data_IF_731857469752
#
_entry.id   IF_731857469752
#
_cell.length_a   1.000
_cell.length_b   1.000
_cell.length_c   1.000
_cell.angle_alpha   90.00
_cell.angle_beta   90.00
_cell.angle_gamma   90.00
#
_symmetry.space_group_name_H-M   'P 1'
#
loop_
_entity.id
_entity.type
_entity.pdbx_description
1 polymer ?
#
# COMPACT_ATOMS: atom_id res chain seq x y z
N UNK A 1 -34.94 17.07 42.90
CA UNK A 1 -34.33 17.05 41.41
C UNK A 1 -32.93 16.75 41.48
N UNK A 2 -32.70 15.52 40.81
CA UNK A 2 -31.27 15.64 40.75
C UNK A 2 -30.16 16.98 40.17
N UNK A 3 -28.62 16.94 40.07
CA UNK A 3 -27.87 17.85 39.48
C UNK A 3 -28.41 17.76 37.68
N UNK A 4 -27.80 16.41 37.34
CA UNK A 4 -28.09 15.98 36.09
C UNK A 4 -29.35 16.46 35.47
N UNK A 5 -30.86 16.11 36.11
CA UNK A 5 -32.00 16.78 35.63
C UNK A 5 -32.21 17.73 35.73
N UNK A 6 -31.50 18.73 36.12
CA UNK A 6 -31.88 20.05 36.66
C UNK A 6 -30.78 20.94 35.17
N UNK A 7 -29.47 19.92 34.74
CA UNK A 7 -28.71 20.72 33.97
C UNK A 7 -29.63 20.18 32.51
N UNK A 8 -30.13 18.52 32.42
CA UNK A 8 -31.04 18.78 31.33
C UNK A 8 -31.96 19.10 30.86
N UNK A 9 -32.37 20.08 31.85
CA UNK A 9 -33.88 20.51 31.69
C UNK A 9 -33.47 22.30 31.20
N UNK A 10 -32.41 22.58 31.87
CA UNK A 10 -31.93 24.02 31.47
C UNK A 10 -31.24 23.99 29.95
N UNK A 11 -30.25 23.47 29.76
CA UNK A 11 -29.74 23.03 28.25
C UNK A 11 -31.07 22.89 27.40
N UNK A 12 -32.01 21.87 27.61
CA UNK A 12 -33.10 21.41 26.40
C UNK A 12 -33.68 22.51 26.54
N UNK A 13 -34.04 23.83 27.57
CA UNK A 13 -35.01 24.89 27.08
C UNK A 13 -33.84 25.73 26.68
N UNK A 14 -32.32 26.00 26.78
CA UNK A 14 -31.84 27.14 26.13
C UNK A 14 -31.74 26.74 24.89
N UNK A 15 -31.68 25.39 24.35
CA UNK A 15 -31.66 24.70 23.25
C UNK A 15 -32.65 24.79 21.92
N UNK A 16 -34.20 24.79 22.55
CA UNK A 16 -35.23 25.18 22.33
C UNK A 16 -35.02 26.62 22.00
N UNK A 17 -34.51 27.31 22.32
CA UNK A 17 -34.60 28.70 22.37
C UNK A 17 -33.59 29.62 21.29
N UNK A 18 -32.31 29.06 20.96
CA UNK A 18 -31.53 28.08 19.86
C UNK A 18 -32.01 28.11 18.51
N UNK A 19 -32.71 26.99 18.56
CA UNK A 19 -33.37 26.40 17.52
C UNK A 19 -34.44 27.19 16.66
N UNK A 20 -35.15 28.90 17.26
CA UNK A 20 -35.94 29.68 16.81
C UNK A 20 -34.81 30.74 16.24
N UNK A 21 -33.35 31.01 16.10
CA UNK A 21 -32.69 31.60 15.48
C UNK A 21 -31.73 30.71 14.39
N UNK A 22 -31.92 29.62 13.90
CA UNK A 22 -31.79 28.86 13.49
C UNK A 22 -32.18 29.24 12.13
N UNK A 23 -31.42 28.62 11.14
CA UNK A 23 -32.18 28.55 9.61
C UNK A 23 -32.78 27.51 9.52
N UNK A 24 -34.16 27.29 8.11
CA UNK A 24 -35.08 26.46 8.64
C UNK A 24 -34.21 24.93 7.95
N UNK A 25 -34.60 24.10 8.61
CA UNK A 25 -34.28 22.53 8.87
C UNK A 25 -32.33 23.06 9.20
N UNK A 26 -31.97 23.34 9.97
CA UNK A 26 -31.01 23.10 11.03
C UNK A 26 -30.72 22.83 11.75
N UNK A 27 -29.84 21.60 12.18
CA UNK A 27 -30.22 20.48 13.01
C UNK A 27 -29.39 20.84 14.26
N UNK A 28 -29.39 20.90 15.49
CA UNK A 28 -28.45 20.92 16.75
C UNK A 28 -27.74 19.99 17.46
N UNK A 29 -26.84 19.85 17.50
CA UNK A 29 -26.18 19.09 18.33
C UNK A 29 -25.21 20.09 19.42
N UNK A 30 -25.58 19.39 20.83
CA UNK A 30 -24.38 19.63 22.00
C UNK A 30 -23.59 18.98 22.58
N UNK A 31 -22.60 18.78 22.49
CA UNK A 31 -20.90 17.89 23.33
C UNK A 31 -20.26 18.84 24.32
N UNK A 32 -20.34 18.28 25.57
CA UNK A 32 -19.87 18.56 26.60
C UNK A 32 -18.70 17.46 26.95
N UNK A 33 -18.20 17.38 27.07
CA UNK A 33 -17.25 16.65 27.07
C UNK A 33 -16.06 17.16 28.53
N UNK A 34 -15.77 15.84 29.29
CA UNK A 34 -14.65 16.34 30.59
C UNK A 34 -13.42 15.42 30.00
N UNK A 35 -12.10 16.58 29.81
CA UNK A 35 -10.47 15.66 29.93
C UNK A 35 -10.40 14.25 30.45
N UNK A 36 -10.43 13.38 29.99
CA UNK A 36 -9.71 11.94 30.11
C UNK A 36 -11.17 11.64 31.02
N UNK A 37 -12.09 11.49 30.65
CA UNK A 37 -13.64 11.13 31.32
C UNK A 37 -15.01 11.15 30.65
N UNK A 38 -14.25 9.97 29.54
CA UNK A 38 -15.89 9.56 28.84
C UNK A 38 -16.68 9.38 28.77
N UNK A 39 -17.21 8.81 29.93
CA UNK A 39 -18.04 8.51 30.89
C UNK A 39 -18.91 9.24 31.32
N UNK A 40 -18.58 10.75 30.93
CA UNK A 40 -19.18 12.02 31.94
C UNK A 40 -19.75 12.63 30.71
N UNK A 41 -19.28 11.98 29.08
CA UNK A 41 -19.53 12.66 27.97
C UNK A 41 -21.01 13.18 27.80
N UNK A 42 -21.46 14.83 27.81
CA UNK A 42 -22.94 14.49 27.76
C UNK A 42 -23.63 14.87 26.22
N UNK A 43 -23.98 14.51 25.88
CA UNK A 43 -24.33 14.14 24.27
C UNK A 43 -26.28 14.77 23.69
N UNK A 44 -26.13 15.69 23.62
CA UNK A 44 -27.84 16.29 23.19
C UNK A 44 -27.86 16.38 21.57
N UNK A 45 -28.80 16.00 21.43
CA UNK A 45 -29.10 15.61 19.56
C UNK A 45 -30.75 16.09 19.18
N UNK A 46 -30.78 17.00 18.40
CA UNK A 46 -32.16 17.36 17.61
C UNK A 46 -32.69 15.77 16.86
N UNK A 47 -33.32 15.70 17.55
CA UNK A 47 -34.58 14.44 16.70
C UNK A 47 -33.95 14.33 15.29
N UNK A 48 -33.72 13.47 14.74
CA UNK A 48 -33.33 12.91 13.21
C UNK A 48 -31.88 13.48 12.72
N UNK A 49 -31.29 13.89 13.83
CA UNK A 49 -30.06 14.78 13.56
C UNK A 49 -29.01 13.17 12.75
N UNK A 50 -28.37 13.33 11.96
CA UNK A 50 -27.26 12.59 11.65
C UNK A 50 -25.87 12.89 11.99
N UNK A 51 -25.40 12.05 12.25
CA UNK A 51 -24.13 12.33 13.40
C UNK A 51 -23.10 12.65 12.47
N UNK A 52 -23.15 12.07 10.65
CA UNK A 52 -21.82 12.03 9.95
C UNK A 52 -21.82 13.31 9.44
N UNK A 53 -23.33 13.80 9.05
CA UNK A 53 -23.17 15.57 9.20
C UNK A 53 -22.72 16.65 10.37
N UNK A 54 -22.74 15.87 11.49
CA UNK A 54 -21.81 16.86 12.54
C UNK A 54 -20.63 16.71 12.36
N UNK A 55 -19.81 15.84 12.16
CA UNK A 55 -18.73 15.26 11.91
C UNK A 55 -18.38 16.02 10.89
N UNK A 56 -18.78 15.91 9.33
CA UNK A 56 -18.57 16.95 8.41
C UNK A 56 -18.46 18.31 8.49
N UNK A 57 -19.28 18.71 9.38
CA UNK A 57 -19.28 19.88 9.94
C UNK A 57 -18.28 20.79 10.36
N UNK A 58 -17.87 19.57 11.81
CA UNK A 58 -16.52 19.82 12.63
C UNK A 58 -15.19 19.68 11.34
N UNK A 59 -15.61 19.01 10.43
CA UNK A 59 -14.41 18.65 9.37
C UNK A 59 -14.23 19.88 8.72
N UNK A 60 -15.15 20.73 7.84
CA UNK A 60 -15.14 21.63 6.77
C UNK A 60 -14.77 22.82 7.75
N UNK A 61 -14.72 23.09 9.38
CA UNK A 61 -13.72 24.02 9.98
C UNK A 61 -12.35 23.48 10.58
N UNK A 62 -11.94 22.35 10.24
CA UNK A 62 -10.43 21.85 10.66
C UNK A 62 -10.66 21.01 11.08
N UNK A 63 -11.25 20.65 12.24
CA UNK A 63 -11.27 18.94 13.06
C UNK A 63 -10.69 18.40 12.13
N UNK A 64 -9.89 17.44 12.58
CA UNK A 64 -9.53 15.80 12.15
C UNK A 64 -10.13 15.02 13.12
N UNK A 65 -10.25 13.70 12.79
CA UNK A 65 -9.96 12.83 13.55
C UNK A 65 -8.80 12.44 13.63
N UNK A 66 -7.90 12.34 12.41
CA UNK A 66 -6.73 12.12 13.17
C UNK A 66 -5.98 11.79 14.31
N UNK A 67 -5.85 13.05 14.92
CA UNK A 67 -5.12 13.22 15.92
C UNK A 67 -3.95 12.97 15.63
N UNK A 68 -3.45 12.11 15.95
CA UNK A 68 -1.84 11.33 16.27
C UNK A 68 -1.53 10.62 14.48
N UNK A 69 -2.42 11.30 13.63
CA UNK A 69 -2.54 9.79 12.66
C UNK A 69 -2.93 8.19 12.69
N UNK A 70 -3.29 7.76 13.82
CA UNK A 70 -2.92 6.23 14.22
C UNK A 70 -4.29 5.37 13.33
N UNK A 71 -5.38 5.66 12.88
CA UNK A 71 -6.09 4.90 12.14
C UNK A 71 -5.65 5.31 11.17
N UNK A 72 -5.00 6.44 10.18
CA UNK A 72 -4.29 6.24 8.93
C UNK A 72 -3.19 5.56 8.80
N UNK A 73 -2.38 5.57 9.67
CA UNK A 73 -1.40 4.26 9.85
C UNK A 73 -1.79 3.23 9.87
N UNK A 74 -2.78 2.89 10.71
CA UNK A 74 -3.29 1.32 10.61
C UNK A 74 -3.84 1.40 9.49
N UNK A 75 -4.39 1.74 8.97
CA UNK A 75 -5.14 1.34 7.49
C UNK A 75 -4.21 0.98 6.50
N UNK A 76 -3.60 1.74 6.30
CA UNK A 76 -2.15 2.01 5.30
C UNK A 76 -1.62 0.49 6.05
N UNK A 77 -0.76 0.25 6.74
CA UNK A 77 -0.15 -0.90 7.57
C UNK A 77 -1.46 -2.41 7.32
N UNK A 78 -2.31 -2.45 7.05
CA UNK A 78 -3.34 -3.25 6.86
C UNK A 78 -3.40 -3.58 5.61
N UNK A 79 -3.06 -2.58 4.64
CA UNK A 79 -3.29 -2.84 3.26
C UNK A 79 -1.45 -2.85 3.24
N UNK A 80 -0.87 -2.30 2.58
CA UNK A 80 0.36 -2.84 3.16
C UNK A 80 0.59 -4.47 3.55
N UNK A 81 0.23 -4.92 4.33
CA UNK A 81 -0.02 -6.49 5.10
C UNK A 81 -0.32 -7.33 3.43
N UNK A 82 -2.13 -6.44 3.83
CA UNK A 82 -2.86 -7.56 2.61
C UNK A 82 -2.08 -7.61 0.86
N UNK A 83 -1.13 -6.62 0.96
CA UNK A 83 -0.72 -6.43 -0.41
C UNK A 83 0.88 -7.69 -0.25
N UNK A 84 1.54 -7.81 0.95
CA UNK A 84 2.40 -8.66 1.39
C UNK A 84 1.97 -10.52 1.22
N UNK A 85 0.94 -10.10 1.86
CA UNK A 85 0.31 -11.59 2.22
C UNK A 85 -0.06 -12.06 0.51
N UNK A 86 -0.45 -11.10 -0.47
CA UNK A 86 -1.02 -11.89 -1.70
C UNK A 86 0.53 -12.25 -2.15
N UNK A 87 1.40 -11.08 -2.11
CA UNK A 87 2.17 -12.04 -2.96
C UNK A 87 3.13 -13.13 -2.71
N UNK A 88 3.09 -13.30 -1.04
CA UNK A 88 3.45 -14.72 -0.70
C UNK A 88 2.01 -15.98 -1.10
N UNK A 89 1.20 -15.50 -1.72
CA UNK A 89 0.30 -16.34 -1.18
C UNK A 89 -0.07 -17.40 -0.26
N UNK A 90 -0.78 -15.86 1.18
CA UNK A 90 -0.65 -16.72 2.18
C UNK A 90 -1.78 -15.85 3.26
N UNK A 91 -2.28 -16.89 4.04
CA UNK A 91 -3.54 -15.95 4.51
C UNK A 91 -4.49 -14.53 3.73
N UNK A 92 -5.12 -15.46 2.47
CA UNK A 92 -6.33 -14.47 1.94
C UNK A 92 -7.44 -14.06 2.99
N UNK A 93 -7.46 -12.79 2.39
CA UNK A 93 -8.52 -12.34 3.63
C UNK A 93 -9.86 -13.29 3.25
N UNK A 94 -11.22 -13.00 4.30
CA UNK A 94 -12.22 -13.73 4.40
C UNK A 94 -13.15 -13.31 3.05
N UNK A 95 -14.05 -14.27 1.79
CA UNK A 95 -14.81 -13.53 1.42
C UNK A 95 -15.30 -12.33 1.58
N UNK A 96 -15.75 -11.53 0.87
CA UNK A 96 -16.21 -10.19 1.11
C UNK A 96 -15.64 -9.48 1.59
N UNK A 97 -14.48 -9.54 2.11
CA UNK A 97 -13.73 -8.48 2.81
C UNK A 97 -12.90 -7.57 2.19
N UNK A 98 -12.62 -6.18 2.60
CA UNK A 98 -12.52 -5.30 2.19
C UNK A 98 -10.96 -5.04 1.43
N UNK A 99 -10.66 -5.99 2.32
CA UNK A 99 -9.00 -6.34 2.33
C UNK A 99 -8.35 -7.11 0.54
N UNK A 100 -9.46 -8.01 0.29
CA UNK A 100 -9.41 -8.70 -0.46
C UNK A 100 -8.90 -8.33 -2.21
N UNK A 101 -8.85 -7.34 -2.42
CA UNK A 101 -8.35 -6.34 -3.90
C UNK A 101 -7.20 -6.26 -3.12
N UNK A 102 -6.27 -5.97 -2.23
CA UNK A 102 -5.17 -5.78 -2.22
C UNK A 102 -4.14 -7.07 -1.96
N UNK A 103 -4.87 -8.11 -1.43
CA UNK A 103 -4.50 -9.59 -1.56
C UNK A 103 -4.42 -9.94 -2.91
N UNK A 104 -5.10 -9.45 -3.93
CA UNK A 104 -5.08 -9.87 -4.84
C UNK A 104 -3.64 -9.18 -6.06
N UNK A 105 -4.07 -7.78 -5.58
CA UNK A 105 -3.00 -7.14 -6.41
C UNK A 105 -1.24 -7.57 -5.86
N UNK A 106 -1.20 -8.33 -4.77
CA UNK A 106 -0.02 -8.64 -4.35
C UNK A 106 -0.04 -10.29 -5.35
N UNK A 107 -0.82 -10.70 -4.85
CA UNK A 107 -0.57 -11.87 -5.64
C UNK A 107 -0.63 -11.81 -7.66
N UNK A 108 -0.94 -10.82 -8.07
CA UNK A 108 -1.29 -10.44 -9.42
C UNK A 108 0.74 -10.20 -9.91
N UNK A 109 1.01 -9.41 -8.77
CA UNK A 109 1.94 -8.65 -9.24
C UNK A 109 3.22 -9.95 -9.23
N UNK A 110 2.96 -10.70 -8.38
CA UNK A 110 3.98 -11.66 -7.93
C UNK A 110 3.76 -12.65 -9.01
N UNK A 111 2.71 -13.53 -9.79
CA UNK A 111 2.44 -13.89 -10.80
C UNK A 111 3.18 -13.14 -11.79
N UNK A 112 2.96 -12.37 -12.46
CA UNK A 112 3.91 -11.56 -13.22
C UNK A 112 5.26 -11.61 -13.17
N UNK A 113 5.75 -11.08 -11.63
CA UNK A 113 7.29 -11.25 -11.65
C UNK A 113 7.64 -12.47 -12.02
N UNK A 114 7.24 -13.54 -11.60
CA UNK A 114 7.69 -15.04 -11.89
C UNK A 114 7.31 -15.38 -13.21
N UNK A 115 6.38 -15.19 -13.89
CA UNK A 115 6.53 -15.41 -15.48
C UNK A 115 7.76 -14.70 -16.42
N UNK A 116 7.74 -13.28 -15.65
CA UNK A 116 8.85 -12.31 -16.04
C UNK A 116 10.20 -12.99 -15.93
N UNK A 117 10.69 -13.59 -14.50
CA UNK A 117 11.50 -14.30 -14.56
C UNK A 117 12.15 -16.07 -14.72
N UNK A 118 11.00 -16.26 -15.35
CA UNK A 118 10.85 -17.47 -16.00
C UNK A 118 11.38 -17.39 -17.01
N UNK A 119 10.58 -16.18 -17.79
CA UNK A 119 11.51 -15.99 -19.37
C UNK A 119 12.46 -15.54 -19.17
N UNK A 120 13.26 -14.96 -18.25
CA UNK A 120 14.46 -14.24 -18.44
C UNK A 120 15.58 -15.42 -18.43
N UNK A 121 15.02 -16.31 -17.38
CA UNK A 121 16.11 -17.48 -16.97
C UNK A 121 15.88 -18.29 -18.45
N UNK A 122 15.23 -18.71 -19.20
CA UNK A 122 14.93 -19.24 -20.56
C UNK A 122 16.42 -18.86 -21.57
N UNK A 123 16.02 -17.34 -21.19
CA UNK A 123 16.44 -16.35 -22.30
C UNK A 123 17.79 -16.56 -21.70
N UNK A 124 18.05 -16.75 -20.61
CA UNK A 124 19.48 -16.69 -20.32
C UNK A 124 20.70 -17.98 -20.30
N UNK A 125 19.57 -19.05 -20.64
CA UNK A 125 20.19 -20.64 -21.12
C UNK A 125 20.58 -20.74 -22.88
N UNK A 126 19.49 -19.95 -23.30
CA UNK A 126 19.63 -19.96 -24.68
C UNK A 126 20.84 -18.95 -24.89
N UNK A 127 21.01 -17.71 -24.27
CA UNK A 127 22.82 -16.64 -24.64
C UNK A 127 23.99 -17.77 -24.23
N UNK A 128 24.05 -18.54 -23.08
CA UNK A 128 24.80 -20.01 -22.89
C UNK A 128 24.98 -20.24 -23.74
N UNK A 129 24.16 -21.21 -24.24
CA UNK A 129 24.08 -22.04 -25.57
C UNK A 129 25.10 -21.39 -26.60
N UNK A 130 24.57 -19.94 -27.06
CA UNK A 130 25.54 -19.38 -28.00
C UNK A 130 26.73 -19.07 -27.59
N UNK A 131 27.38 -18.77 -26.49
CA UNK A 131 28.55 -18.35 -25.94
C UNK A 131 29.39 -19.72 -25.72
N UNK A 132 28.87 -20.96 -25.81
CA UNK A 132 29.42 -22.33 -25.81
C UNK A 132 30.02 -22.53 -27.13
N UNK A 133 28.51 -22.19 -28.02
CA UNK A 133 28.72 -22.52 -29.67
C UNK A 133 30.35 -21.56 -30.25
N UNK A 134 30.22 -19.89 -30.02
CA UNK A 134 31.07 -19.33 -30.32
C UNK A 134 32.57 -19.67 -29.54
N UNK A 135 32.55 -19.88 -27.99
CA UNK A 135 33.95 -20.46 -27.48
C UNK A 135 34.43 -21.58 -28.53
N UNK A 136 33.50 -22.41 -29.31
CA UNK A 136 34.13 -24.06 -29.67
C UNK A 136 34.67 -22.76 -31.36
N UNK A 137 34.43 -22.17 -31.68
CA UNK A 137 34.39 -22.01 -32.89
C UNK A 137 35.83 -20.54 -32.80
N UNK A 138 36.47 -19.97 -31.78
CA UNK A 138 37.29 -19.16 -30.83
C UNK A 138 38.58 -20.34 -30.79
N UNK A 139 39.71 -19.63 -32.04
CA UNK A 139 40.72 -20.41 -31.76
C UNK A 139 41.61 -19.22 -30.41
N UNK A 140 41.23 -18.29 -30.63
CA UNK A 140 42.52 -17.48 -29.36
C UNK A 140 41.15 -16.96 -27.55
N UNK A 141 41.01 -17.62 -27.26
CA UNK A 141 40.20 -17.71 -25.78
C UNK A 141 41.01 -16.96 -24.80
N UNK A 142 41.90 -15.84 -25.10
CA UNK A 142 42.06 -14.88 -24.02
C UNK A 142 41.63 -14.47 -22.98
N UNK A 143 42.48 -15.08 -21.25
CA UNK A 143 41.72 -14.69 -20.42
C UNK A 143 41.36 -13.62 -20.01
N UNK A 144 40.06 -13.75 -19.55
CA UNK A 144 39.35 -12.47 -19.55
C UNK A 144 39.23 -12.25 -18.15
N UNK A 145 39.93 -10.62 -17.62
CA UNK A 145 39.20 -9.82 -16.45
C UNK A 145 38.35 -8.73 -16.62
N UNK A 146 38.38 -7.96 -17.88
CA UNK A 146 37.58 -7.09 -17.99
C UNK A 146 36.75 -7.18 -18.11
N UNK A 147 35.32 -6.00 -18.58
CA UNK A 147 34.41 -6.14 -19.72
C UNK A 147 34.64 -5.64 -20.68
N UNK A 148 35.07 -6.32 -21.85
CA UNK A 148 35.67 -5.55 -23.44
C UNK A 148 35.98 -7.10 -24.17
N UNK A 149 36.77 -7.09 -25.40
CA UNK A 149 36.98 -8.00 -26.21
C UNK A 149 35.58 -7.68 -27.50
N UNK A 150 35.03 -6.96 -27.58
CA UNK A 150 33.63 -7.08 -28.37
C UNK A 150 34.57 -6.38 -29.83
N UNK A 151 35.53 -5.79 -29.79
CA UNK A 151 35.95 -5.05 -31.27
C UNK A 151 37.33 -6.05 -31.47
N UNK A 152 37.31 -7.13 -30.93
CA UNK A 152 38.19 -8.35 -31.20
C UNK A 152 37.99 -8.86 -32.71
N UNK A 153 39.03 -8.73 -33.97
CA UNK A 153 38.86 -8.77 -35.11
C UNK A 153 38.24 -10.22 -35.90
N UNK A 154 38.58 -11.45 -35.33
CA UNK A 154 38.12 -12.56 -35.14
C UNK A 154 36.11 -12.26 -34.58
N UNK A 155 35.51 -12.22 -35.52
CA UNK A 155 33.84 -11.72 -34.88
C UNK A 155 33.35 -13.25 -34.28
N UNK A 156 33.84 -14.60 -33.59
CA UNK A 156 33.81 -15.41 -33.02
C UNK A 156 33.95 -15.26 -31.88
N UNK A 157 35.23 -14.13 -31.57
CA UNK A 157 35.72 -13.44 -30.45
C UNK A 157 34.79 -12.54 -29.86
N UNK A 158 34.35 -11.59 -30.77
CA UNK A 158 33.93 -10.68 -30.22
C UNK A 158 32.50 -11.06 -30.00
N UNK A 159 31.61 -12.03 -30.32
CA UNK A 159 30.23 -12.12 -29.86
C UNK A 159 30.64 -12.90 -28.54
N UNK A 160 31.85 -14.19 -28.64
CA UNK A 160 31.93 -14.54 -27.13
C UNK A 160 31.62 -14.02 -26.33
N UNK A 161 32.50 -12.74 -26.16
CA UNK A 161 32.60 -12.04 -25.36
C UNK A 161 31.64 -10.68 -25.10
N UNK A 162 30.64 -10.36 -25.49
CA UNK A 162 29.27 -9.85 -25.65
C UNK A 162 28.24 -11.25 -24.71
N UNK A 163 28.48 -12.27 -25.09
CA UNK A 163 27.45 -13.12 -24.74
C UNK A 163 28.06 -13.40 -23.17
N UNK A 164 29.38 -13.63 -22.82
CA UNK A 164 30.22 -13.81 -21.85
C UNK A 164 29.19 -12.81 -20.74
N UNK A 165 29.57 -11.33 -21.00
CA UNK A 165 28.90 -10.52 -19.94
C UNK A 165 27.93 -10.28 -19.85
N UNK A 166 26.90 -10.53 -21.20
CA UNK A 166 25.26 -10.70 -20.66
C UNK A 166 24.72 -11.67 -19.88
N UNK A 167 25.44 -12.75 -20.18
CA UNK A 167 25.51 -13.86 -18.80
C UNK A 167 25.94 -13.98 -17.67
N UNK A 168 26.89 -12.90 -17.83
CA UNK A 168 27.33 -12.43 -16.24
C UNK A 168 26.64 -11.43 -15.53
N UNK A 169 25.95 -10.46 -16.40
CA UNK A 169 24.73 -10.04 -15.97
C UNK A 169 23.70 -10.48 -15.37
N UNK A 170 23.31 -11.14 -16.28
CA UNK A 170 22.15 -11.44 -16.71
C UNK A 170 21.81 -12.80 -14.89
N UNK A 171 23.36 -13.91 -14.48
CA UNK A 171 23.22 -14.66 -13.58
C UNK A 171 22.98 -13.39 -12.26
N UNK A 172 23.57 -12.23 -12.40
CA UNK A 172 23.72 -11.64 -10.84
C UNK A 172 22.17 -11.17 -10.88
N UNK A 173 21.80 -10.87 -11.69
CA UNK A 173 20.43 -10.01 -11.47
C UNK A 173 19.01 -11.36 -11.33
N UNK A 174 19.50 -12.69 -11.70
CA UNK A 174 18.67 -13.52 -11.33
C UNK A 174 19.00 -14.07 -10.01
N UNK A 175 20.39 -14.19 -9.43
CA UNK A 175 20.76 -14.30 -8.29
C UNK A 175 19.78 -13.25 -7.35
N UNK A 176 19.92 -11.93 -7.67
CA UNK A 176 19.49 -10.67 -6.41
C UNK A 176 17.56 -11.42 -7.11
N UNK A 177 16.91 -11.48 -7.77
CA UNK A 177 15.66 -11.94 -7.89
C UNK A 177 15.23 -12.93 -7.32
N UNK A 178 15.92 -13.82 -7.08
CA UNK A 178 15.17 -15.32 -6.11
C UNK A 178 16.03 -15.54 -4.64
N UNK A 179 16.62 -14.16 -4.18
CA UNK A 179 16.83 -14.32 -2.82
C UNK A 179 15.68 -13.33 -2.28
#
# INVERSE_FOLDING_TARGET
MSAPQRFHQAANDALVKLSEHCLPGAKLALVIYTPGEPERDIVLEDQGLDRNEVVSALRRRGLSIDGDNAYKRDLCDSIVGAVAFGAQNTNPPPTDHWAQRFWDIGREERSSTEKLLKAFIELAEITRECEQIASNYSGTIDGIFEHGGDDHEDPSCAIFHRLYYAMFDARTAIAKATR
#
